data_IF_954236053788
#
_entry.id   IF_954236053788
#
_cell.length_a   1.000
_cell.length_b   1.000
_cell.length_c   1.000
_cell.angle_alpha   90.00
_cell.angle_beta   90.00
_cell.angle_gamma   90.00
#
_symmetry.space_group_name_H-M   'P 1'
#
loop_
_entity.id
_entity.type
_entity.pdbx_description
1 polymer ?
#
# COMPACT_ATOMS: atom_id res chain seq x y z
N UNK A 1 13.42 29.50 -13.74
CA UNK A 1 13.46 30.21 -12.64
C UNK A 1 13.34 28.98 -11.13
N UNK A 2 14.05 29.24 -10.47
CA UNK A 2 14.30 28.36 -9.18
C UNK A 2 13.24 28.11 -8.66
N UNK A 3 12.03 27.65 -8.70
CA UNK A 3 10.85 27.67 -7.70
C UNK A 3 11.05 27.42 -6.48
N UNK A 4 10.63 28.31 -5.55
CA UNK A 4 10.91 28.14 -3.96
C UNK A 4 10.37 27.51 -3.96
N UNK A 5 10.51 26.09 -3.35
CA UNK A 5 10.25 25.27 -3.10
C UNK A 5 9.31 25.34 -1.65
N UNK A 6 9.84 26.57 -0.77
CA UNK A 6 9.32 26.84 0.28
C UNK A 6 7.67 27.63 0.37
N UNK A 7 7.72 28.20 -1.10
CA UNK A 7 6.46 29.16 -1.20
C UNK A 7 5.60 27.87 -1.87
N UNK A 8 5.68 26.92 -2.79
CA UNK A 8 4.91 25.94 -3.02
C UNK A 8 4.23 25.10 -1.92
N UNK A 9 5.14 25.05 -0.64
CA UNK A 9 4.98 24.01 0.16
C UNK A 9 4.18 24.61 1.37
N UNK A 10 4.02 26.47 1.11
CA UNK A 10 3.24 27.40 2.12
C UNK A 10 1.85 27.26 1.20
N UNK A 11 1.76 27.26 -0.37
CA UNK A 11 0.90 27.55 -0.50
C UNK A 11 -0.21 26.30 -0.63
N UNK A 12 0.58 25.16 -0.62
CA UNK A 12 -0.08 23.43 -0.36
C UNK A 12 -0.84 23.83 1.49
N UNK A 13 -0.21 24.45 2.10
CA UNK A 13 -0.52 24.47 3.90
C UNK A 13 -1.90 25.52 3.43
N UNK A 14 -1.46 26.65 3.12
CA UNK A 14 -2.97 27.07 3.01
C UNK A 14 -3.93 26.77 2.37
N UNK A 15 -4.04 25.93 1.11
CA UNK A 15 -4.98 25.36 0.18
C UNK A 15 -5.58 23.96 0.94
N UNK A 16 -4.64 23.50 1.80
CA UNK A 16 -5.44 22.41 2.61
C UNK A 16 -6.45 23.03 3.88
N UNK A 17 -6.39 23.99 4.30
CA UNK A 17 -7.36 24.57 5.10
C UNK A 17 -8.46 25.18 4.86
N UNK A 18 -8.22 24.94 3.43
CA UNK A 18 -10.04 25.58 2.50
C UNK A 18 -10.28 24.52 1.98
N UNK A 19 -9.67 23.39 1.93
CA UNK A 19 -10.41 21.61 1.98
C UNK A 19 -11.19 21.32 2.68
N UNK A 20 -10.58 21.90 4.20
CA UNK A 20 -11.43 21.19 5.31
C UNK A 20 -13.15 21.64 5.31
N UNK A 21 -13.61 23.09 4.87
CA UNK A 21 -14.54 23.67 4.55
C UNK A 21 -15.18 23.21 3.63
N UNK A 22 -14.81 22.27 2.51
CA UNK A 22 -15.56 22.02 1.70
C UNK A 22 -16.65 20.88 1.80
N UNK A 23 -18.03 21.18 1.25
CA UNK A 23 -18.95 20.14 1.33
C UNK A 23 -18.40 18.78 0.58
N UNK A 24 -19.01 17.07 1.29
CA UNK A 24 -18.35 16.25 0.38
C UNK A 24 -19.12 16.27 -0.95
N UNK A 25 -20.19 16.93 -0.91
CA UNK A 25 -21.30 16.80 -2.23
C UNK A 25 -20.27 17.41 -3.54
N UNK A 26 -19.30 18.49 -3.05
CA UNK A 26 -18.70 19.24 -4.14
C UNK A 26 -17.50 18.67 -4.20
N UNK A 27 -16.73 17.93 -3.74
CA UNK A 27 -15.53 17.08 -3.17
C UNK A 27 -16.10 15.55 -4.18
N UNK A 28 -17.08 15.24 -4.29
CA UNK A 28 -17.65 14.12 -4.85
C UNK A 28 -18.11 14.50 -6.63
N UNK A 29 -18.23 15.54 -6.88
CA UNK A 29 -18.80 16.60 -7.90
C UNK A 29 -17.42 16.25 -8.64
N UNK A 30 -16.17 17.05 -7.85
CA UNK A 30 -14.81 17.03 -8.41
C UNK A 30 -14.71 16.31 -8.80
N UNK A 31 -14.13 14.63 -7.80
CA UNK A 31 -13.62 13.37 -8.38
C UNK A 31 -14.09 12.70 -9.55
N UNK A 32 -16.30 13.22 -9.58
CA UNK A 32 -16.31 12.44 -10.99
C UNK A 32 -16.03 13.69 -12.18
N UNK A 33 -15.87 14.82 -11.95
CA UNK A 33 -15.26 15.31 -13.13
C UNK A 33 -13.70 14.90 -13.48
N UNK A 34 -12.87 14.72 -12.99
CA UNK A 34 -11.63 14.31 -12.88
C UNK A 34 -11.38 13.29 -13.34
N UNK A 35 -12.48 12.01 -13.07
CA UNK A 35 -12.64 10.69 -14.18
C UNK A 35 -12.78 10.90 -15.42
N UNK A 36 -14.19 11.80 -15.57
CA UNK A 36 -14.76 12.23 -16.99
C UNK A 36 -13.47 13.41 -17.89
N UNK A 37 -12.65 13.71 -17.15
CA UNK A 37 -11.20 14.19 -17.89
C UNK A 37 -10.57 13.44 -18.13
N UNK A 38 -9.78 12.72 -17.28
CA UNK A 38 -9.03 11.42 -17.40
C UNK A 38 -9.53 10.86 -18.99
N UNK A 39 -10.93 10.56 -18.76
CA UNK A 39 -11.51 9.60 -20.14
C UNK A 39 -11.01 10.65 -21.45
N UNK A 40 -11.53 11.93 -21.22
CA UNK A 40 -11.82 12.87 -22.48
C UNK A 40 -9.98 13.34 -22.94
N UNK A 41 -8.96 13.62 -22.15
CA UNK A 41 -8.00 13.78 -22.20
C UNK A 41 -7.09 12.34 -22.28
N UNK A 42 -7.36 11.38 -22.56
CA UNK A 42 -6.82 10.16 -23.48
C UNK A 42 -5.82 10.03 -24.10
N UNK A 43 -5.85 10.57 -25.16
CA UNK A 43 -5.08 10.64 -25.94
C UNK A 43 -3.80 11.72 -25.80
N UNK A 44 -4.06 12.88 -25.21
CA UNK A 44 -3.10 14.04 -24.09
C UNK A 44 -2.04 12.82 -23.57
N UNK A 45 -3.01 12.14 -22.59
CA UNK A 45 -2.26 11.26 -21.74
C UNK A 45 -0.78 10.31 -21.89
N UNK A 46 -1.74 9.89 -23.21
CA UNK A 46 -0.92 8.65 -23.82
C UNK A 46 -0.23 9.37 -24.38
N UNK A 47 -0.07 10.39 -25.48
CA UNK A 47 1.02 11.29 -26.14
C UNK A 47 2.11 11.03 -24.98
N UNK A 48 2.11 11.76 -23.64
CA UNK A 48 2.69 12.31 -22.85
C UNK A 48 3.32 11.09 -22.02
N UNK A 49 3.24 9.79 -22.08
CA UNK A 49 3.24 8.60 -21.78
C UNK A 49 4.30 8.48 -22.51
N UNK A 50 3.94 7.83 -23.85
CA UNK A 50 4.92 7.69 -24.50
C UNK A 50 6.40 8.38 -24.82
N UNK A 51 6.28 9.62 -24.33
CA UNK A 51 8.00 10.01 -24.30
C UNK A 51 8.88 9.34 -23.26
N UNK A 52 7.40 9.24 -22.17
CA UNK A 52 8.54 8.37 -20.86
C UNK A 52 8.76 7.27 -21.37
N UNK A 53 8.15 5.97 -22.14
CA UNK A 53 8.50 4.93 -22.11
C UNK A 53 9.41 4.89 -23.41
N UNK A 54 9.69 6.16 -24.16
CA UNK A 54 10.57 6.25 -24.81
C UNK A 54 12.22 6.22 -24.65
N UNK A 55 12.24 6.45 -23.13
CA UNK A 55 13.22 6.63 -22.29
C UNK A 55 14.13 5.53 -21.83
N UNK A 56 12.70 4.45 -21.74
CA UNK A 56 13.18 3.33 -20.83
C UNK A 56 13.19 1.92 -21.80
N UNK A 57 14.24 0.97 -21.17
CA UNK A 57 14.60 -0.26 -21.47
C UNK A 57 13.05 -0.81 -21.99
N UNK A 58 13.04 -1.56 -22.89
CA UNK A 58 10.99 -2.38 -22.67
C UNK A 58 11.28 -3.69 -21.94
N UNK A 59 12.68 -4.38 -21.61
CA UNK A 59 12.96 -5.05 -20.77
C UNK A 59 13.68 -4.57 -19.28
N UNK A 60 13.37 -3.50 -19.10
CA UNK A 60 13.24 -2.93 -18.00
C UNK A 60 11.47 -3.91 -17.03
N UNK A 61 11.94 -4.32 -15.68
CA UNK A 61 11.26 -4.59 -14.85
C UNK A 61 9.46 -3.59 -15.16
N UNK A 62 10.26 -2.06 -14.81
CA UNK A 62 9.38 -1.04 -14.32
C UNK A 62 8.68 -0.18 -15.66
N UNK A 63 8.88 -1.10 -17.05
CA UNK A 63 8.35 -0.62 -18.60
C UNK A 63 6.79 -1.20 -18.28
N UNK A 64 6.41 -2.04 -17.53
CA UNK A 64 4.89 -2.46 -17.35
C UNK A 64 4.41 -1.53 -16.93
N UNK A 65 4.99 -1.35 -15.08
CA UNK A 65 4.33 -0.18 -14.30
C UNK A 65 4.36 1.21 -14.89
N UNK A 66 4.92 1.73 -15.46
CA UNK A 66 5.31 2.63 -16.07
C UNK A 66 4.03 3.26 -17.22
N UNK A 67 3.70 2.33 -18.16
CA UNK A 67 2.49 1.81 -19.62
C UNK A 67 1.40 2.55 -19.23
N UNK A 68 0.86 3.70 -20.04
CA UNK A 68 -0.42 3.60 -19.55
C UNK A 68 -1.17 3.43 -21.03
N UNK A 69 -2.25 2.65 -20.77
CA UNK A 69 -3.22 2.27 -21.69
C UNK A 69 -4.87 2.82 -21.70
N UNK A 70 -5.68 2.91 -22.99
CA UNK A 70 -6.86 3.47 -22.90
C UNK A 70 -7.85 2.78 -21.31
N UNK A 71 -7.64 0.86 -21.64
CA UNK A 71 -8.19 0.57 -20.42
C UNK A 71 -7.88 0.85 -18.99
N UNK A 72 -6.57 0.69 -18.68
CA UNK A 72 -5.72 1.45 -17.92
C UNK A 72 -6.32 2.92 -17.55
N UNK A 73 -6.42 3.52 -18.33
CA UNK A 73 -6.97 4.75 -17.45
C UNK A 73 -8.27 5.10 -17.47
N UNK A 74 -9.21 3.94 -18.56
CA UNK A 74 -10.61 3.42 -18.14
C UNK A 74 -10.72 3.46 -16.26
N UNK A 75 -10.12 2.44 -16.46
CA UNK A 75 -9.95 1.19 -15.05
C UNK A 75 -9.41 2.47 -13.49
N UNK A 76 -9.03 3.86 -13.71
CA UNK A 76 -8.00 4.84 -13.21
C UNK A 76 -9.40 5.49 -12.89
N UNK A 77 -10.09 5.88 -14.08
CA UNK A 77 -11.67 6.49 -13.93
C UNK A 77 -12.37 5.83 -13.38
N UNK A 78 -13.08 4.33 -13.58
CA UNK A 78 -13.43 3.65 -12.24
C UNK A 78 -13.36 4.03 -10.98
N UNK A 79 -11.69 3.97 -10.88
CA UNK A 79 -11.57 3.56 -9.52
C UNK A 79 -11.82 5.08 -8.45
N UNK A 80 -11.23 6.20 -9.40
CA UNK A 80 -11.66 7.58 -9.47
C UNK A 80 -13.43 7.75 -8.59
N UNK A 81 -14.27 7.44 -9.18
CA UNK A 81 -15.95 7.34 -9.05
C UNK A 81 -16.23 6.31 -7.84
N UNK A 82 -15.35 5.04 -7.80
CA UNK A 82 -15.30 4.46 -6.87
C UNK A 82 -14.99 5.43 -5.59
N UNK A 83 -13.79 5.86 -5.45
CA UNK A 83 -13.53 6.62 -4.08
C UNK A 83 -14.90 7.89 -3.83
N UNK A 84 -15.15 8.75 -4.87
CA UNK A 84 -16.35 9.50 -4.92
C UNK A 84 -17.77 8.79 -4.14
N UNK A 85 -17.84 7.42 -4.22
CA UNK A 85 -18.79 6.55 -3.64
C UNK A 85 -19.02 6.53 -2.03
N UNK A 86 -17.52 6.71 -1.76
CA UNK A 86 -17.38 6.54 -0.36
C UNK A 86 -17.91 7.41 0.85
N UNK A 87 -18.23 7.10 1.50
CA UNK A 87 -18.72 7.98 2.50
C UNK A 87 -17.59 8.75 3.25
N UNK A 88 -17.65 9.78 3.57
CA UNK A 88 -16.84 10.73 3.85
C UNK A 88 -15.99 10.14 5.53
N UNK A 89 -14.68 10.27 5.63
CA UNK A 89 -13.99 9.97 7.13
C UNK A 89 -14.24 10.87 7.59
N UNK A 90 -14.60 12.38 7.52
CA UNK A 90 -14.40 13.61 8.28
C UNK A 90 -15.17 13.43 9.25
N UNK A 91 -15.13 14.60 10.14
CA UNK A 91 -16.25 14.80 10.89
C UNK A 91 -16.87 13.22 12.07
N UNK A 92 -16.58 12.30 11.70
CA UNK A 92 -17.35 11.26 12.13
C UNK A 92 -16.89 10.88 13.91
N UNK A 93 -17.71 10.85 14.50
CA UNK A 93 -17.67 10.89 15.92
C UNK A 93 -17.33 9.02 16.31
N UNK A 94 -15.35 9.40 17.14
CA UNK A 94 -15.05 8.18 17.22
C UNK A 94 -15.02 7.84 18.69
N UNK A 95 -14.94 8.43 19.82
CA UNK A 95 -15.81 9.07 20.70
C UNK A 95 -16.53 10.10 21.88
N UNK A 96 -17.75 10.21 22.32
CA UNK A 96 -18.52 10.64 23.10
C UNK A 96 -18.45 10.60 24.59
N UNK A 97 -18.23 11.39 25.64
CA UNK A 97 -18.33 11.71 26.86
C UNK A 97 -18.44 12.54 27.39
N UNK A 98 -20.01 12.52 28.48
CA UNK A 98 -20.20 13.88 29.27
C UNK A 98 -19.22 13.47 31.06
N UNK A 99 -18.50 14.27 31.31
CA UNK A 99 -17.66 14.53 32.66
C UNK A 99 -18.62 14.53 33.97
N UNK A 100 -18.27 14.33 34.81
CA UNK A 100 -19.36 14.62 36.17
C UNK A 100 -19.76 16.04 36.20
N UNK A 101 -18.66 17.18 35.66
CA UNK A 101 -18.82 18.42 35.72
C UNK A 101 -19.90 19.46 34.52
N UNK A 102 -20.40 18.41 34.05
CA UNK A 102 -21.17 18.36 32.58
C UNK A 102 -20.45 18.58 31.47
N UNK A 103 -18.91 19.01 31.00
CA UNK A 103 -18.33 19.12 30.08
C UNK A 103 -18.82 17.74 28.88
N UNK A 104 -19.37 18.13 28.01
CA UNK A 104 -19.07 17.03 27.03
C UNK A 104 -17.83 16.95 26.07
N UNK A 105 -17.23 15.94 25.79
CA UNK A 105 -15.74 15.84 25.45
C UNK A 105 -16.63 14.55 24.17
N UNK A 106 -16.18 15.27 22.61
CA UNK A 106 -16.09 14.95 21.54
C UNK A 106 -15.12 14.41 21.06
N UNK A 107 -14.33 13.14 20.12
CA UNK A 107 -13.32 13.49 19.74
C UNK A 107 -14.11 12.67 17.90
N UNK A 108 -13.75 13.59 17.18
CA UNK A 108 -13.94 13.58 15.79
C UNK A 108 -12.56 13.82 14.55
N UNK A 109 -12.80 12.41 13.92
CA UNK A 109 -12.02 12.52 12.60
C UNK A 109 -11.81 13.83 12.08
N UNK A 110 -10.57 14.28 11.62
CA UNK A 110 -10.05 15.21 10.75
C UNK A 110 -9.22 14.93 9.57
N UNK A 111 -8.48 15.40 8.95
CA UNK A 111 -7.39 15.41 7.98
C UNK A 111 -5.92 15.72 8.45
N UNK A 112 -5.06 15.25 7.88
CA UNK A 112 -3.71 15.54 8.48
C UNK A 112 -3.63 17.00 8.32
N UNK A 113 -3.72 17.46 6.74
CA UNK A 113 -3.41 18.68 6.40
C UNK A 113 -2.82 18.39 5.09
N UNK A 114 -1.22 18.71 4.80
CA UNK A 114 -0.30 18.56 3.88
C UNK A 114 -0.25 17.15 3.88
N UNK A 115 -0.15 16.38 2.46
CA UNK A 115 0.55 15.21 3.04
C UNK A 115 1.45 15.14 1.84
N UNK A 116 3.02 14.68 1.68
CA UNK A 116 3.83 14.57 0.83
C UNK A 116 3.98 13.10 -0.14
N UNK A 117 3.71 13.20 -0.86
CA UNK A 117 3.81 11.39 -1.55
C UNK A 117 5.01 11.39 -2.60
N UNK A 118 6.02 9.86 -2.34
CA UNK A 118 7.33 9.95 -2.87
C UNK A 118 7.14 8.31 -3.68
N UNK A 119 6.94 8.45 -5.19
CA UNK A 119 6.87 7.45 -5.77
C UNK A 119 7.80 7.17 -7.03
N UNK A 120 7.74 6.07 -7.44
CA UNK A 120 8.87 5.81 -8.56
C UNK A 120 7.63 4.78 -9.71
N UNK A 121 7.96 5.17 -10.98
CA UNK A 121 7.83 4.51 -11.62
C UNK A 121 5.96 4.19 -12.03
N UNK A 122 5.30 5.09 -11.88
CA UNK A 122 3.90 4.62 -11.67
C UNK A 122 2.71 5.63 -12.00
N UNK A 123 2.64 5.79 -12.85
CA UNK A 123 1.63 7.31 -13.57
C UNK A 123 0.03 7.04 -12.28
N UNK A 124 -0.19 6.08 -12.82
CA UNK A 124 -1.39 6.08 -12.05
C UNK A 124 -1.30 6.76 -10.44
N UNK A 125 -0.46 6.73 -9.73
CA UNK A 125 -0.54 7.28 -8.18
C UNK A 125 -0.83 8.33 -8.38
N UNK A 126 -0.84 9.45 -9.43
CA UNK A 126 -1.13 10.46 -9.29
C UNK A 126 -2.77 10.92 -9.17
N UNK A 127 -3.18 9.95 -9.89
CA UNK A 127 -4.71 10.32 -10.02
C UNK A 127 -5.27 9.77 -8.50
N UNK A 128 -4.71 8.19 -8.27
CA UNK A 128 -5.00 7.48 -6.99
C UNK A 128 -4.57 8.43 -5.89
N UNK A 129 -3.73 8.87 -6.00
CA UNK A 129 -2.97 10.01 -4.80
C UNK A 129 -4.30 11.16 -4.59
N UNK A 130 -4.13 12.45 -5.37
CA UNK A 130 -5.53 12.95 -5.49
C UNK A 130 -6.69 12.66 -5.29
N UNK A 131 -7.58 11.60 -5.29
CA UNK A 131 -8.84 10.94 -5.28
C UNK A 131 -8.57 10.83 -3.86
N UNK A 132 -7.76 10.13 -2.72
CA UNK A 132 -8.01 9.80 -1.51
C UNK A 132 -7.60 10.79 -1.24
N UNK A 133 -6.48 12.00 -0.91
CA UNK A 133 -6.50 13.07 -0.70
C UNK A 133 -7.41 14.09 -0.61
N UNK A 134 -8.00 14.28 -1.52
CA UNK A 134 -9.15 15.31 -1.69
C UNK A 134 -10.95 14.32 -0.89
N UNK A 135 -10.66 13.34 -1.17
CA UNK A 135 -12.20 12.58 -0.41
C UNK A 135 -11.55 12.60 0.76
N UNK A 136 -10.46 12.68 1.69
CA UNK A 136 -10.12 12.58 2.84
C UNK A 136 -10.00 14.39 3.73
N UNK A 137 -10.05 15.10 2.58
CA UNK A 137 -9.96 16.36 3.42
C UNK A 137 -8.41 17.24 3.01
N UNK A 138 -7.16 16.84 2.41
CA UNK A 138 -6.03 16.87 3.22
C UNK A 138 -5.71 17.52 1.02
N UNK A 139 -4.37 17.87 1.21
CA UNK A 139 -3.64 18.30 0.31
C UNK A 139 -2.76 17.62 0.42
N UNK A 140 -2.43 17.80 -1.33
CA UNK A 140 -1.03 16.67 -1.67
C UNK A 140 -0.06 17.38 -2.01
N UNK A 141 1.46 16.84 -2.03
CA UNK A 141 2.48 17.47 -2.99
C UNK A 141 3.28 15.93 -3.16
N UNK A 142 3.06 15.73 -4.35
CA UNK A 142 3.67 14.85 -5.32
C UNK A 142 4.86 15.20 -5.91
N UNK A 143 5.64 14.17 -5.84
CA UNK A 143 7.22 13.84 -6.17
C UNK A 143 7.32 12.75 -6.79
N UNK A 144 6.88 12.25 -7.90
CA UNK A 144 7.25 11.44 -9.09
C UNK A 144 8.82 11.15 -9.00
N UNK A 145 8.78 9.99 -9.49
CA UNK A 145 10.27 9.85 -10.28
C UNK A 145 10.61 10.20 -11.44
N UNK A 146 11.85 10.51 -12.31
CA UNK A 146 12.50 11.07 -13.67
C UNK A 146 11.53 10.11 -14.57
N UNK A 147 11.55 8.76 -14.06
CA UNK A 147 10.95 7.71 -15.38
C UNK A 147 9.74 8.02 -15.91
N UNK A 148 8.81 8.86 -15.02
CA UNK A 148 7.39 9.29 -15.62
C UNK A 148 7.01 10.44 -15.13
N UNK A 149 7.51 11.75 -15.44
CA UNK A 149 8.08 12.76 -15.95
C UNK A 149 6.89 13.63 -16.56
N UNK A 150 6.84 13.43 -17.69
CA UNK A 150 6.07 13.70 -18.83
C UNK A 150 4.59 12.91 -18.55
N UNK A 151 4.28 11.70 -18.40
CA UNK A 151 3.07 11.13 -17.92
C UNK A 151 2.42 12.16 -16.33
N UNK A 152 3.52 12.22 -15.33
CA UNK A 152 2.55 12.83 -14.01
C UNK A 152 2.00 14.85 -14.34
N UNK A 153 3.20 15.09 -15.33
CA UNK A 153 2.69 16.51 -15.69
C UNK A 153 1.38 16.45 -16.15
N UNK A 154 1.44 15.59 -17.42
CA UNK A 154 -0.02 15.14 -17.94
C UNK A 154 -1.32 15.39 -17.29
N UNK A 155 -1.52 14.16 -15.87
CA UNK A 155 -2.35 14.02 -15.19
C UNK A 155 -2.21 15.53 -14.22
N UNK A 156 -1.24 15.55 -13.50
CA UNK A 156 -1.80 17.32 -13.05
C UNK A 156 -2.45 18.52 -14.16
N UNK A 157 -1.70 18.58 -14.93
CA UNK A 157 -2.35 19.51 -15.64
C UNK A 157 -3.85 19.10 -16.11
N UNK A 158 -4.67 17.74 -16.17
CA UNK A 158 -5.63 17.34 -16.55
C UNK A 158 -6.34 17.60 -14.91
N UNK A 159 -6.02 17.42 -14.13
CA UNK A 159 -6.69 17.66 -12.44
C UNK A 159 -6.80 19.31 -12.44
N UNK A 160 -6.06 20.03 -12.63
CA UNK A 160 -5.65 21.04 -12.35
C UNK A 160 -7.28 21.77 -12.95
N UNK A 161 -7.04 21.70 -14.46
CA UNK A 161 -7.91 21.73 -15.24
C UNK A 161 -9.38 22.12 -14.76
N UNK A 162 -9.73 21.20 -13.87
CA UNK A 162 -11.32 20.37 -13.32
C UNK A 162 -11.60 21.34 -11.98
N UNK A 163 -10.19 21.64 -11.43
CA UNK A 163 -10.22 22.28 -9.92
C UNK A 163 -10.36 23.48 -10.15
N UNK A 164 -9.78 24.45 -11.69
CA UNK A 164 -10.17 25.74 -11.99
C UNK A 164 -12.16 25.58 -12.59
N UNK A 165 -12.28 24.96 -13.35
CA UNK A 165 -13.87 24.85 -13.46
C UNK A 165 -14.88 24.79 -12.34
N UNK A 166 -14.52 24.23 -10.69
CA UNK A 166 -15.53 24.48 -9.81
C UNK A 166 -14.54 25.65 -8.81
N UNK A 167 -14.04 26.19 -9.72
CA UNK A 167 -13.13 27.43 -8.57
C UNK A 167 -12.62 27.10 -7.13
N UNK A 168 -11.66 25.97 -7.36
CA UNK A 168 -11.37 25.45 -6.13
C UNK A 168 -9.21 26.22 -6.31
N UNK A 169 -8.60 26.06 -5.49
CA UNK A 169 -7.47 26.37 -5.45
C UNK A 169 -7.12 25.42 -5.90
N UNK A 170 -5.76 25.31 -6.71
CA UNK A 170 -4.95 24.33 -7.36
C UNK A 170 -3.98 23.65 -6.32
N UNK A 171 -3.79 24.42 -5.68
CA UNK A 171 -2.27 23.75 -4.66
C UNK A 171 -2.91 23.09 -3.67
N UNK A 172 -4.66 22.37 -4.01
CA UNK A 172 -4.97 21.32 -2.97
C UNK A 172 -3.92 20.18 -3.76
N UNK A 173 -3.55 20.26 -4.75
CA UNK A 173 -1.83 19.46 -5.14
C UNK A 173 -1.09 20.01 -6.15
N UNK A 174 -0.46 19.61 -5.90
CA UNK A 174 0.99 19.93 -6.62
C UNK A 174 2.26 18.64 -6.69
N UNK A 175 2.75 19.06 -8.20
CA UNK A 175 3.89 18.18 -8.51
C UNK A 175 4.70 18.60 -8.70
N UNK A 176 5.85 18.54 -7.82
CA UNK A 176 7.26 18.59 -7.56
C UNK A 176 8.31 18.46 -8.48
N UNK A 177 9.27 19.14 -9.09
CA UNK A 177 10.80 18.69 -10.27
C UNK A 177 11.03 17.39 -9.59
N UNK A 178 11.44 16.53 -10.78
CA UNK A 178 11.77 15.04 -10.58
C UNK A 178 12.80 14.80 -9.84
N UNK A 179 14.27 15.73 -9.80
CA UNK A 179 15.45 16.42 -9.13
C UNK A 179 15.01 15.66 -7.71
N UNK A 180 16.85 15.45 -7.18
CA UNK A 180 17.08 14.73 -5.69
C UNK A 180 16.60 16.31 -5.08
N UNK A 181 16.81 17.27 -5.49
CA UNK A 181 16.98 18.89 -4.58
C UNK A 181 15.27 18.60 -4.29
N UNK A 182 14.64 18.37 -5.05
CA UNK A 182 13.18 18.80 -4.55
C UNK A 182 12.44 17.49 -3.56
N UNK A 183 13.38 16.37 -3.44
CA UNK A 183 13.09 15.25 -2.68
C UNK A 183 13.54 15.36 -1.31
N UNK A 184 14.83 16.50 -1.17
CA UNK A 184 15.31 16.33 -0.04
C UNK A 184 14.43 17.65 0.61
N UNK A 185 14.33 18.47 -0.27
CA UNK A 185 13.44 19.82 -0.05
C UNK A 185 11.85 19.31 1.29
N UNK A 186 11.43 18.33 0.28
CA UNK A 186 10.23 17.56 0.27
C UNK A 186 10.54 17.04 2.07
N UNK A 187 11.59 16.39 2.08
CA UNK A 187 11.91 15.40 3.29
C UNK A 187 12.18 16.75 4.56
N UNK A 188 12.36 17.67 4.45
CA UNK A 188 12.55 18.38 4.96
C UNK A 188 11.88 19.87 5.46
N UNK A 189 10.22 19.41 4.71
CA UNK A 189 9.52 20.63 4.66
C UNK A 189 8.91 20.80 6.19
N UNK A 190 9.88 20.84 7.50
CA UNK A 190 8.58 21.09 8.57
C UNK A 190 8.01 22.40 8.80
N UNK A 191 6.89 21.66 9.30
CA UNK A 191 5.68 23.29 9.87
C UNK A 191 4.87 23.43 8.41
N UNK A 192 5.58 22.97 7.16
CA UNK A 192 4.82 22.67 6.18
C UNK A 192 3.90 21.68 5.76
N UNK A 193 4.22 20.39 5.46
CA UNK A 193 3.90 19.09 5.05
C UNK A 193 4.53 18.23 6.54
N UNK A 194 2.72 17.98 6.63
CA UNK A 194 2.46 17.16 8.19
C UNK A 194 2.78 15.66 8.25
N UNK A 195 2.82 15.47 7.21
CA UNK A 195 3.11 13.78 6.53
C UNK A 195 3.82 13.35 5.39
N UNK A 196 4.98 12.54 5.43
CA UNK A 196 4.99 11.59 4.13
C UNK A 196 5.11 10.26 3.76
N UNK A 197 4.43 10.10 2.57
CA UNK A 197 4.54 8.43 2.18
C UNK A 197 5.43 8.26 1.20
N UNK A 198 6.35 7.37 1.36
CA UNK A 198 7.23 6.88 0.32
C UNK A 198 6.07 5.94 -0.60
N UNK A 199 6.45 5.21 -1.69
CA UNK A 199 6.04 4.70 -2.31
C UNK A 199 6.77 4.17 -3.83
N UNK A 200 7.54 2.80 -3.34
CA UNK A 200 8.78 2.14 -3.99
C UNK A 200 9.67 1.19 -3.74
N UNK A 201 10.51 0.91 -4.33
CA UNK A 201 11.38 0.17 -3.47
C UNK A 201 11.73 0.08 -2.38
N UNK A 202 12.19 -0.78 -1.61
CA UNK A 202 12.71 -0.86 -0.39
C UNK A 202 13.99 0.00 -0.34
N UNK A 203 14.87 0.38 -0.90
CA UNK A 203 15.54 1.57 -1.40
C UNK A 203 14.93 2.88 -0.77
N UNK A 204 14.26 3.41 -1.69
CA UNK A 204 13.36 4.72 -1.47
C UNK A 204 13.06 4.72 0.00
N UNK A 205 12.40 3.50 0.15
CA UNK A 205 11.32 3.56 1.96
C UNK A 205 12.81 3.92 2.66
N UNK A 206 13.32 2.96 2.52
CA UNK A 206 14.49 3.10 3.82
C UNK A 206 15.56 4.31 3.53
N UNK A 207 15.66 5.00 2.30
CA UNK A 207 15.95 6.40 2.20
C UNK A 207 15.25 7.48 3.07
N UNK A 208 13.88 7.70 2.31
CA UNK A 208 12.54 8.69 3.29
C UNK A 208 12.72 8.42 4.49
N UNK A 209 12.68 6.61 5.21
CA UNK A 209 13.00 6.89 6.40
C UNK A 209 14.13 7.39 6.94
N UNK A 210 15.06 7.26 6.65
CA UNK A 210 16.50 7.95 7.41
C UNK A 210 16.83 8.91 7.40
N UNK A 211 15.89 10.02 6.13
CA UNK A 211 16.43 11.42 5.58
C UNK A 211 14.93 12.35 6.03
N UNK A 212 13.95 11.83 6.49
CA UNK A 212 12.62 12.69 6.55
C UNK A 212 13.10 13.39 7.66
N UNK A 213 12.59 14.86 8.29
CA UNK A 213 12.25 15.28 9.58
C UNK A 213 11.02 15.64 9.72
N UNK A 214 10.54 15.21 8.88
CA UNK A 214 8.61 14.89 8.99
C UNK A 214 8.27 13.55 9.30
N UNK A 215 7.09 13.02 9.69
CA UNK A 215 6.72 12.35 9.93
C UNK A 215 6.59 11.15 8.31
N UNK A 216 6.42 10.03 8.30
CA UNK A 216 6.48 8.87 7.70
C UNK A 216 5.72 7.76 8.04
N UNK A 217 4.96 7.25 7.38
CA UNK A 217 4.42 6.13 7.04
C UNK A 217 4.53 5.64 5.73
N UNK A 218 5.90 4.24 6.63
CA UNK A 218 6.25 3.42 5.66
C UNK A 218 5.00 2.51 4.70
N UNK A 219 5.49 2.53 3.75
CA UNK A 219 4.63 1.07 3.10
C UNK A 219 5.95 0.14 2.93
N UNK A 220 6.06 -0.81 3.73
CA UNK A 220 7.20 -1.82 3.66
C UNK A 220 7.42 -2.47 2.60
N UNK A 221 8.36 -3.27 2.42
CA UNK A 221 8.65 -4.70 1.32
C UNK A 221 7.19 -5.49 2.06
N UNK A 222 7.25 -6.35 1.01
CA UNK A 222 6.13 -7.78 1.12
C UNK A 222 6.86 -9.06 1.31
N UNK A 223 7.08 -9.20 2.41
CA UNK A 223 7.60 -10.69 2.43
C UNK A 223 6.43 -11.55 3.66
N UNK A 224 5.87 -12.10 2.64
CA UNK A 224 4.57 -12.61 3.05
C UNK A 224 4.77 -14.28 3.59
N UNK A 225 4.37 -15.17 4.58
CA UNK A 225 4.85 -16.50 4.84
C UNK A 225 3.12 -17.33 5.00
N UNK A 226 3.06 -18.28 4.18
CA UNK A 226 2.07 -19.13 4.41
C UNK A 226 2.55 -20.52 5.26
N UNK A 227 2.15 -20.48 6.95
CA UNK A 227 2.49 -21.55 7.24
C UNK A 227 1.23 -22.68 7.19
N UNK A 228 2.06 -24.04 7.05
CA UNK A 228 1.11 -25.39 6.56
C UNK A 228 1.43 -26.24 7.97
N UNK A 229 0.43 -26.07 8.74
CA UNK A 229 0.38 -26.79 10.26
C UNK A 229 0.19 -28.29 10.25
N UNK A 230 0.93 -29.19 11.70
CA UNK A 230 0.52 -30.67 11.11
C UNK A 230 -1.59 -30.95 11.02
N UNK A 231 -1.80 -29.90 11.44
CA UNK A 231 -3.56 -29.76 11.17
C UNK A 231 -3.96 -29.25 10.10
N UNK A 232 -3.17 -29.10 9.29
CA UNK A 232 -3.62 -28.40 8.23
C UNK A 232 -4.56 -29.37 6.83
N UNK A 233 -5.66 -28.72 6.09
CA UNK A 233 -5.80 -29.51 5.25
C UNK A 233 -5.30 -29.33 4.05
N UNK A 234 -4.74 -30.44 3.15
CA UNK A 234 -4.21 -30.45 2.23
C UNK A 234 -4.23 -29.88 0.83
N UNK A 235 -6.03 -30.00 0.73
CA UNK A 235 -6.51 -29.13 -0.53
C UNK A 235 -6.46 -28.22 -0.32
N UNK A 236 -7.25 -27.36 0.70
CA UNK A 236 -7.00 -25.97 0.70
C UNK A 236 -5.65 -25.10 1.04
N UNK A 237 -4.74 -25.98 1.48
CA UNK A 237 -3.46 -25.50 1.35
C UNK A 237 -2.51 -25.70 0.12
N UNK A 238 -2.93 -26.43 -0.82
CA UNK A 238 -1.99 -26.42 -2.02
C UNK A 238 -3.17 -25.04 -2.84
N UNK A 239 -4.51 -24.89 -2.51
CA UNK A 239 -4.71 -24.00 -3.18
C UNK A 239 -4.39 -22.31 -2.81
N UNK A 240 -4.30 -22.54 -1.34
CA UNK A 240 -3.37 -21.29 -0.93
C UNK A 240 -2.70 -20.49 -1.35
N UNK A 241 -1.27 -21.33 -1.52
CA UNK A 241 0.16 -21.47 -1.83
C UNK A 241 -0.22 -21.31 -3.29
N UNK A 242 -0.84 -22.03 -4.34
CA UNK A 242 -0.88 -21.65 -5.36
C UNK A 242 -1.43 -20.08 -5.73
N UNK A 243 -2.46 -20.18 -5.46
CA UNK A 243 -3.49 -18.58 -5.13
C UNK A 243 -2.26 -17.40 -4.79
N UNK A 244 -1.59 -17.68 -3.64
CA UNK A 244 -0.96 -16.46 -3.27
C UNK A 244 0.40 -16.52 -3.60
N UNK A 245 0.58 -17.35 -3.85
CA UNK A 245 2.73 -16.99 -5.46
C UNK A 245 2.18 -16.49 -6.46
N UNK A 246 0.58 -17.29 -7.16
CA UNK A 246 0.76 -17.28 -8.88
C UNK A 246 -0.48 -16.39 -9.22
N UNK A 247 -1.21 -15.90 -8.80
CA UNK A 247 -2.12 -14.75 -8.78
C UNK A 247 -1.21 -13.47 -9.64
N UNK A 248 -0.34 -12.94 -8.71
CA UNK A 248 0.12 -11.48 -9.45
C UNK A 248 1.63 -11.78 -8.46
N UNK A 249 2.63 -12.06 -9.13
CA UNK A 249 3.90 -12.12 -8.45
C UNK A 249 4.52 -10.61 -7.96
N UNK A 250 4.39 -9.75 -9.03
CA UNK A 250 5.21 -8.49 -8.75
C UNK A 250 4.73 -7.57 -7.60
N UNK A 251 3.62 -7.95 -6.48
CA UNK A 251 3.24 -7.29 -5.67
C UNK A 251 3.46 -7.23 -4.43
N UNK A 252 3.58 -7.15 -3.08
CA UNK A 252 3.83 -6.86 -1.84
C UNK A 252 2.95 -7.83 -0.93
N UNK A 253 1.69 -8.47 -1.40
CA UNK A 253 0.97 -9.15 -0.53
C UNK A 253 1.33 -11.29 -1.47
N UNK A 254 2.50 -10.81 -2.87
CA UNK A 254 2.18 -12.22 -2.99
C UNK A 254 3.34 -13.05 -1.81
N UNK A 255 2.94 -14.45 -2.12
CA UNK A 255 3.64 -15.29 -1.09
C UNK A 255 5.35 -15.65 -1.42
N UNK A 256 6.33 -15.41 -0.27
CA UNK A 256 7.85 -15.52 -0.44
C UNK A 256 8.14 -16.98 -0.06
N UNK A 257 7.66 -16.85 1.06
CA UNK A 257 8.10 -18.22 2.07
C UNK A 257 6.84 -18.89 2.72
N UNK A 258 6.82 -20.64 2.03
CA UNK A 258 5.99 -21.50 2.57
C UNK A 258 6.66 -22.24 3.82
N UNK A 259 6.12 -22.15 5.08
CA UNK A 259 6.58 -23.37 6.20
C UNK A 259 5.98 -24.38 6.50
N UNK A 260 6.33 -25.47 6.44
CA UNK A 260 5.72 -27.25 6.56
C UNK A 260 6.42 -27.34 7.88
N UNK A 261 5.07 -28.10 8.51
CA UNK A 261 5.32 -29.13 9.58
C UNK A 261 6.18 -30.09 9.70
N UNK A 262 7.19 -30.61 9.88
CA UNK A 262 7.48 -32.21 9.72
C UNK A 262 6.52 -32.86 9.43
N UNK A 263 5.68 -33.24 10.45
CA UNK A 263 4.99 -34.61 10.08
C UNK A 263 3.92 -33.96 8.79
N UNK A 264 4.02 -33.28 8.19
CA UNK A 264 3.19 -33.00 6.93
C UNK A 264 3.93 -33.13 5.24
N UNK A 265 5.62 -32.88 5.74
CA UNK A 265 6.86 -33.23 4.59
C UNK A 265 6.08 -34.51 3.72
N UNK A 266 5.35 -35.57 3.95
CA UNK A 266 4.80 -36.26 2.96
C UNK A 266 3.82 -36.09 2.34
N UNK A 267 3.01 -34.52 2.46
CA UNK A 267 2.50 -34.00 1.40
C UNK A 267 2.82 -32.68 0.90
N UNK A 268 3.90 -32.16 1.10
CA UNK A 268 4.49 -31.30 0.28
C UNK A 268 4.96 -31.49 -1.44
N UNK A 269 4.83 -32.32 -1.68
CA UNK A 269 4.60 -32.43 -3.32
C UNK A 269 3.48 -32.16 -3.39
N UNK A 270 2.03 -32.51 -2.91
CA UNK A 270 0.84 -32.28 -3.26
C UNK A 270 0.53 -30.66 -3.04
N UNK A 271 1.23 -30.38 -2.10
CA UNK A 271 0.85 -28.67 -2.05
C UNK A 271 1.76 -27.93 -3.51
N UNK A 272 2.69 -28.08 -3.53
CA UNK A 272 3.44 -27.63 -4.34
C UNK A 272 3.03 -28.08 -5.83
N UNK A 273 2.20 -29.11 -6.34
CA UNK A 273 1.73 -29.38 -7.60
C UNK A 273 1.01 -28.62 -8.47
N UNK A 274 0.54 -27.38 -8.38
CA UNK A 274 -0.03 -26.59 -9.36
C UNK A 274 1.09 -25.58 -9.80
N UNK A 275 2.32 -25.57 -8.46
CA UNK A 275 3.44 -24.14 -8.81
C UNK A 275 4.35 -24.85 -10.11
N UNK A 276 4.68 -26.12 -10.42
CA UNK A 276 5.17 -25.90 -11.43
C UNK A 276 4.49 -26.01 -12.79
N UNK A 277 3.55 -25.86 -12.92
CA UNK A 277 2.36 -25.33 -14.05
C UNK A 277 2.64 -24.02 -14.49
N UNK A 278 2.90 -23.00 -13.49
CA UNK A 278 3.56 -21.83 -13.45
C UNK A 278 5.16 -21.32 -13.78
N UNK A 279 5.81 -22.46 -13.49
CA UNK A 279 7.17 -22.22 -13.58
C UNK A 279 7.93 -21.92 -12.70
N UNK A 280 6.77 -21.79 -10.90
CA UNK A 280 7.75 -21.42 -10.04
C UNK A 280 8.63 -22.13 -9.33
N UNK A 281 10.16 -21.46 -9.15
CA UNK A 281 10.96 -21.59 -8.65
C UNK A 281 11.14 -21.69 -7.10
N UNK A 282 11.49 -23.11 -6.64
CA UNK A 282 11.05 -23.35 -5.03
C UNK A 282 13.00 -23.74 -4.71
N UNK A 283 13.34 -22.73 -3.68
CA UNK A 283 14.58 -22.63 -2.66
C UNK A 283 14.04 -23.48 -1.54
N UNK A 284 14.39 -24.57 -1.89
CA UNK A 284 13.66 -25.65 -0.52
C UNK A 284 15.28 -25.53 0.72
N UNK A 285 14.32 -26.03 2.19
CA UNK A 285 15.52 -26.56 2.88
C UNK A 285 15.52 -28.07 2.82
N UNK A 286 16.81 -28.25 3.42
CA UNK A 286 17.65 -30.04 3.00
C UNK A 286 16.45 -30.98 3.26
N UNK A 287 15.30 -30.88 4.33
CA UNK A 287 14.38 -32.03 4.50
C UNK A 287 13.08 -31.53 3.45
N UNK A 288 12.76 -30.08 2.96
CA UNK A 288 12.04 -29.84 1.90
C UNK A 288 12.31 -30.50 0.62
N UNK A 289 13.48 -29.79 -0.06
CA UNK A 289 14.59 -30.36 -0.99
C UNK A 289 14.54 -32.28 -1.02
N UNK A 290 14.63 -32.67 -0.18
CA UNK A 290 14.44 -34.11 -0.32
C UNK A 290 12.78 -34.78 -0.32
N UNK A 291 12.14 -33.93 0.31
CA UNK A 291 10.55 -34.47 0.05
C UNK A 291 10.06 -34.20 -1.72
N UNK A 292 10.50 -32.83 -1.76
CA UNK A 292 10.03 -32.87 -3.44
C UNK A 292 11.43 -33.38 -4.34
N UNK A 293 12.06 -33.72 -4.08
CA UNK A 293 13.35 -34.63 -5.19
C UNK A 293 12.73 -35.70 -6.03
N UNK A 294 12.61 -35.54 -6.99
CA UNK A 294 11.69 -36.94 -8.32
C UNK A 294 10.24 -36.23 -8.23
N UNK A 295 9.72 -35.16 -7.59
CA UNK A 295 7.93 -34.77 -7.80
C UNK A 295 8.15 -33.79 -7.92
N UNK A 296 8.84 -32.84 -7.98
CA UNK A 296 9.66 -31.45 -8.72
C UNK A 296 10.16 -31.38 -10.12
N UNK A 297 9.84 -30.63 -10.83
CA UNK A 297 10.55 -30.49 -11.61
C UNK A 297 12.53 -30.38 -11.27
N UNK A 298 13.30 -31.28 -11.10
CA UNK A 298 14.74 -30.61 -11.15
C UNK A 298 15.16 -29.36 -11.60
N UNK A 299 14.88 -29.31 -12.32
CA UNK A 299 15.20 -27.35 -13.11
C UNK A 299 14.33 -26.31 -12.72
N UNK A 300 13.34 -26.21 -11.83
CA UNK A 300 12.80 -25.69 -10.78
C UNK A 300 13.25 -25.85 -8.99
N UNK A 301 13.69 -26.82 -8.77
CA UNK A 301 14.01 -27.18 -7.55
C UNK A 301 15.48 -26.81 -7.40
N UNK A 302 15.87 -25.84 -6.26
CA UNK A 302 17.12 -25.39 -5.54
C UNK A 302 17.40 -25.27 -3.98
N UNK A 303 18.53 -25.61 -3.86
CA UNK A 303 18.78 -25.82 -2.16
C UNK A 303 18.46 -23.86 -2.00
N UNK A 304 17.84 -23.85 -0.68
CA UNK A 304 17.88 -22.92 -0.02
C UNK A 304 19.14 -22.21 0.75
N UNK A 305 19.43 -21.31 0.37
CA UNK A 305 20.50 -20.41 1.52
C UNK A 305 19.55 -19.28 2.36
N UNK A 306 20.44 -18.81 3.58
CA UNK A 306 19.63 -18.22 4.63
C UNK A 306 18.81 -17.07 4.29
N UNK A 307 19.35 -16.08 3.10
CA UNK A 307 18.83 -14.99 2.60
C UNK A 307 17.21 -15.72 2.14
N UNK A 308 17.53 -16.24 1.06
CA UNK A 308 15.96 -17.06 0.66
C UNK A 308 14.63 -16.62 1.12
N UNK A 309 14.84 -17.05 2.74
CA UNK A 309 14.04 -16.88 4.04
C UNK A 309 13.20 -15.61 4.06
N UNK A 310 14.28 -14.59 4.24
CA UNK A 310 14.02 -13.00 4.01
C UNK A 310 13.79 -12.49 2.44
N UNK A 311 13.60 -13.18 1.66
CA UNK A 311 13.73 -12.15 0.76
C UNK A 311 12.60 -12.17 -0.21
N UNK A 312 11.97 -11.06 -0.47
CA UNK A 312 10.78 -10.37 -1.37
C UNK A 312 10.94 -10.55 -2.74
N UNK A 313 10.70 -11.96 -3.35
CA UNK A 313 11.22 -12.29 -4.58
C UNK A 313 10.70 -11.21 -6.01
N UNK A 314 9.50 -10.84 -5.78
CA UNK A 314 9.08 -10.39 -6.88
C UNK A 314 8.65 -10.82 -8.00
N UNK A 315 8.95 -12.78 -8.20
CA UNK A 315 8.81 -13.40 -8.88
C UNK A 315 8.20 -14.77 -9.20
N UNK A 316 8.42 -15.29 -9.81
CA UNK A 316 7.69 -16.95 -10.03
C UNK A 316 9.10 -18.06 -8.82
N UNK A 317 8.97 -17.17 -7.79
CA UNK A 317 10.13 -18.08 -6.70
C UNK A 317 9.69 -17.53 -5.55
N UNK A 318 9.68 -18.71 -4.63
CA UNK A 318 9.40 -18.96 -3.62
C UNK A 318 10.63 -19.78 -2.64
N UNK A 319 10.68 -19.37 -1.29
CA UNK A 319 10.76 -20.87 -0.41
C UNK A 319 10.62 -21.82 0.26
N UNK A 320 10.93 -22.53 0.65
CA UNK A 320 9.90 -23.44 1.66
C UNK A 320 10.66 -23.52 3.13
N UNK A 321 10.57 -23.75 3.92
CA UNK A 321 10.99 -24.00 5.19
C UNK A 321 10.55 -25.04 5.39
N UNK A 322 10.99 -26.53 6.61
CA UNK A 322 10.21 -27.26 7.61
C UNK A 322 10.44 -26.70 8.60
N UNK A 323 9.53 -26.83 9.53
CA UNK A 323 9.70 -26.72 11.02
C UNK A 323 9.35 -28.05 12.06
N UNK A 324 10.24 -28.23 12.97
CA UNK A 324 9.32 -29.39 14.21
C UNK A 324 8.52 -29.12 14.66
N UNK A 325 8.18 -28.17 14.95
CA UNK A 325 6.96 -27.66 16.15
C UNK A 325 6.17 -25.87 15.96
N UNK A 326 4.92 -25.79 16.02
CA UNK A 326 4.13 -24.50 15.89
C UNK A 326 5.15 -23.26 15.99
N UNK A 327 6.16 -23.27 17.64
CA UNK A 327 6.89 -21.99 17.98
C UNK A 327 7.96 -22.33 17.18
N UNK A 328 7.99 -23.03 16.49
CA UNK A 328 9.76 -22.94 15.11
C UNK A 328 8.75 -22.15 13.89
N UNK A 329 7.44 -22.24 13.76
CA UNK A 329 7.22 -21.59 12.71
C UNK A 329 7.06 -20.26 13.46
N UNK A 330 6.53 -19.65 14.61
CA UNK A 330 6.74 -18.58 14.85
C UNK A 330 7.88 -17.83 15.07
N UNK A 331 8.85 -18.59 15.84
CA UNK A 331 10.17 -17.99 15.65
C UNK A 331 10.94 -17.68 14.39
N UNK A 332 10.74 -18.28 13.26
CA UNK A 332 10.67 -18.28 11.83
C UNK A 332 10.62 -17.14 11.21
N UNK A 333 8.80 -16.83 11.34
CA UNK A 333 8.47 -15.87 10.52
C UNK A 333 8.41 -14.57 11.57
N UNK A 334 9.05 -14.42 12.90
CA UNK A 334 9.27 -13.18 13.38
C UNK A 334 10.85 -12.63 13.06
N UNK A 335 11.70 -13.77 12.85
CA UNK A 335 12.60 -13.48 12.39
C UNK A 335 12.94 -12.98 10.74
N UNK A 336 12.37 -14.10 9.55
CA UNK A 336 11.84 -13.31 8.60
C UNK A 336 11.10 -12.57 7.82
N UNK A 337 10.01 -12.20 8.67
CA UNK A 337 8.63 -11.46 8.31
C UNK A 337 8.86 -9.79 8.47
N UNK A 338 8.40 -9.53 7.09
CA UNK A 338 8.54 -7.58 6.55
C UNK A 338 7.06 -7.10 7.70
N UNK A 339 6.14 -8.24 8.48
CA UNK A 339 4.83 -7.93 8.81
C UNK A 339 3.55 -7.33 8.37
N UNK A 340 4.37 -7.84 7.00
CA UNK A 340 3.11 -7.11 5.63
C UNK A 340 2.27 -8.47 6.26
N UNK A 341 2.09 -9.54 5.36
CA UNK A 341 1.17 -11.06 5.67
C UNK A 341 1.34 -12.18 5.97
N UNK A 342 1.01 -12.72 7.12
CA UNK A 342 1.10 -13.69 7.16
C UNK A 342 -0.04 -14.66 7.33
N UNK A 343 -0.05 -16.10 7.21
CA UNK A 343 -1.04 -16.70 6.99
C UNK A 343 -0.90 -18.43 7.86
N UNK A 344 -1.97 -18.97 8.16
CA UNK A 344 -1.70 -20.26 8.65
C UNK A 344 -2.74 -21.20 8.27
N UNK A 345 -2.67 -22.05 7.70
CA UNK A 345 -3.48 -23.21 7.28
C UNK A 345 -3.71 -24.47 8.04
N UNK A 346 -4.63 -24.70 9.03
CA UNK A 346 -4.80 -25.01 9.86
C UNK A 346 -6.43 -25.41 10.46
N UNK A 347 -6.92 -26.95 10.29
CA UNK A 347 -8.49 -26.98 10.95
C UNK A 347 -8.20 -27.01 12.56
N UNK A 348 -7.14 -26.81 13.08
CA UNK A 348 -7.03 -26.70 14.63
C UNK A 348 -7.07 -25.45 14.98
N UNK A 349 -8.41 -24.79 15.84
CA UNK A 349 -9.33 -23.36 16.21
C UNK A 349 -8.46 -23.23 17.54
N UNK A 350 -7.55 -23.77 18.40
CA UNK A 350 -7.09 -22.89 18.61
C UNK A 350 -5.95 -22.30 18.14
N UNK A 351 -4.99 -23.64 17.82
CA UNK A 351 -3.89 -22.75 16.59
C UNK A 351 -4.13 -21.82 16.18
N UNK A 352 -4.87 -21.64 15.45
CA UNK A 352 -5.58 -20.92 14.64
C UNK A 352 -5.57 -19.50 15.86
N UNK A 353 -6.39 -19.84 16.77
CA UNK A 353 -6.25 -18.65 17.39
C UNK A 353 -4.99 -17.73 18.27
N UNK A 354 -4.24 -19.22 18.51
CA UNK A 354 -2.72 -18.47 19.14
C UNK A 354 -2.09 -17.68 17.98
N UNK A 355 -1.89 -18.19 17.05
CA UNK A 355 -1.16 -17.86 15.87
C UNK A 355 -1.45 -16.15 15.35
N UNK A 356 -2.48 -16.25 15.32
CA UNK A 356 -3.74 -14.64 15.61
C UNK A 356 -3.08 -13.47 16.63
N UNK A 357 -2.87 -14.56 18.18
CA UNK A 357 -2.62 -13.89 18.54
C UNK A 357 -1.19 -12.89 19.08
N UNK A 358 -0.16 -14.30 18.55
CA UNK A 358 1.24 -13.70 18.67
C UNK A 358 2.09 -13.53 17.97
N UNK A 359 1.24 -13.34 16.11
CA UNK A 359 2.06 -13.36 14.82
C UNK A 359 1.95 -11.43 14.92
N UNK A 360 2.92 -10.74 14.76
CA UNK A 360 3.07 -9.12 14.46
C UNK A 360 3.34 -8.76 13.04
N UNK A 361 1.88 -8.89 12.59
CA UNK A 361 2.21 -8.66 11.13
C UNK A 361 0.68 -7.63 11.04
N UNK A 362 0.54 -6.91 10.04
CA UNK A 362 -0.10 -5.76 9.27
C UNK A 362 -1.66 -7.13 9.00
N UNK A 363 -1.73 -7.73 8.49
CA UNK A 363 -2.91 -8.86 8.32
C UNK A 363 -2.36 -10.21 8.55
N UNK A 364 -3.50 -10.78 9.49
CA UNK A 364 -2.92 -12.08 9.60
C UNK A 364 -4.18 -13.00 8.87
N UNK A 365 -4.09 -14.09 8.44
CA UNK A 365 -5.18 -14.87 8.11
C UNK A 365 -4.79 -16.56 8.45
N UNK A 366 -6.35 -16.67 8.37
CA UNK A 366 -6.69 -18.48 8.85
C UNK A 366 -7.56 -19.10 7.89
N UNK A 367 -6.43 -20.03 7.02
CA UNK A 367 -7.03 -20.65 6.04
C UNK A 367 -7.57 -19.61 4.62
N UNK A 368 -7.02 -18.54 4.13
CA UNK A 368 -7.48 -17.45 3.69
C UNK A 368 -5.75 -17.45 2.42
N UNK A 369 -5.53 -16.89 1.89
CA UNK A 369 -4.68 -16.61 0.66
C UNK A 369 -3.88 -15.14 1.21
N UNK A 370 -2.59 -14.74 1.15
CA UNK A 370 -2.29 -13.45 1.34
C UNK A 370 -2.52 -12.41 0.27
N UNK A 371 -3.20 -13.32 -0.58
CA UNK A 371 -3.31 -12.64 -1.85
C UNK A 371 -4.25 -11.20 -1.64
N UNK A 372 -5.61 -11.56 -0.32
CA UNK A 372 -6.31 -10.78 -0.26
C UNK A 372 -5.62 -9.70 0.78
N UNK A 373 -4.85 -9.18 0.46
CA UNK A 373 -4.30 -7.78 1.48
C UNK A 373 -4.24 -6.68 0.46
N UNK A 374 -5.52 -6.17 0.29
CA UNK A 374 -5.53 -5.33 -0.41
C UNK A 374 -6.45 -4.44 -0.57
N UNK A 375 -6.43 -3.27 -1.05
CA UNK A 375 -7.67 -1.81 -0.55
C UNK A 375 -8.90 -2.41 -1.22
N UNK A 376 -9.40 -2.72 -2.38
CA UNK A 376 -10.48 -2.97 -3.23
C UNK A 376 -10.87 -4.27 -2.03
N UNK A 377 -10.14 -5.33 -1.68
CA UNK A 377 -10.83 -6.30 -0.65
C UNK A 377 -10.99 -6.65 -0.01
N UNK A 378 -10.63 -5.47 0.89
CA UNK A 378 -11.42 -5.02 1.87
C UNK A 378 -12.32 -3.88 1.95
N UNK A 379 -12.68 -3.84 0.63
CA UNK A 379 -14.00 -2.63 1.25
C UNK A 379 -13.72 -1.25 1.28
N UNK A 380 -12.15 -0.96 0.89
CA UNK A 380 -11.86 0.59 1.38
C UNK A 380 -11.92 1.25 -0.45
N UNK A 381 -12.43 0.96 -1.59
CA UNK A 381 -12.31 1.28 -2.73
C UNK A 381 -10.84 1.35 -3.56
N UNK A 382 -9.94 2.36 -2.33
CA UNK A 382 -8.51 2.15 -3.06
C UNK A 382 -7.79 2.40 -1.93
N UNK A 383 -6.41 2.20 -2.49
CA UNK A 383 -5.82 2.44 -1.31
C UNK A 383 -4.28 3.14 -1.59
N UNK A 384 -3.66 3.96 -0.80
CA UNK A 384 -2.40 4.64 -1.13
C UNK A 384 -1.38 3.59 -0.80
N UNK A 385 -1.12 2.68 -0.33
CA UNK A 385 -0.38 1.38 -0.16
C UNK A 385 -0.56 0.64 1.24
N UNK A 386 0.08 -0.09 1.77
CA UNK A 386 -0.27 -1.38 2.60
C UNK A 386 1.34 -1.09 3.66
N UNK A 387 0.75 -0.05 4.90
CA UNK A 387 1.51 -0.15 5.87
C UNK A 387 1.97 -0.97 6.70
N UNK A 388 3.23 -1.03 7.18
CA UNK A 388 3.78 -2.44 8.14
C UNK A 388 4.10 -2.20 9.55
N UNK A 389 4.18 -0.66 9.49
CA UNK A 389 4.64 0.08 10.99
C UNK A 389 3.64 0.01 11.67
N UNK A 390 3.86 0.03 13.17
CA UNK A 390 3.13 -0.19 14.48
C UNK A 390 2.44 1.21 15.11
N UNK A 391 3.23 2.46 14.58
CA UNK A 391 2.47 3.71 14.88
C UNK A 391 1.47 4.65 13.76
N UNK A 392 0.26 4.99 13.94
CA UNK A 392 -0.39 5.01 13.10
C UNK A 392 -1.23 4.20 12.34
N UNK A 393 -1.44 4.38 10.80
CA UNK A 393 -1.78 2.93 9.97
C UNK A 393 -0.87 2.11 9.63
N UNK A 394 -1.63 0.75 10.00
CA UNK A 394 -1.08 -0.59 9.58
C UNK A 394 -2.20 -1.36 8.62
N UNK A 395 -1.44 -2.16 7.51
CA UNK A 395 -2.58 -2.48 6.73
C UNK A 395 -2.59 -1.37 5.75
N UNK A 396 -3.46 -2.40 4.71
CA UNK A 396 -3.91 -1.25 3.70
C UNK A 396 -4.26 -0.08 3.87
N UNK A 397 -3.77 1.13 3.58
CA UNK A 397 -4.23 2.42 3.86
C UNK A 397 -5.39 3.10 3.02
N UNK A 398 -6.03 3.32 3.02
CA UNK A 398 -7.57 4.05 2.40
C UNK A 398 -7.95 5.36 3.10
N UNK A 399 -9.21 5.56 3.21
CA UNK A 399 -9.41 7.26 3.48
C UNK A 399 -9.75 7.22 4.85
N UNK A 400 -9.81 6.28 5.89
CA UNK A 400 -9.71 7.02 7.21
C UNK A 400 -8.08 6.57 7.85
N UNK A 401 -7.54 5.72 7.18
CA UNK A 401 -6.04 5.80 7.50
C UNK A 401 -4.58 6.87 7.53
N UNK A 402 -5.49 7.88 6.12
CA UNK A 402 -4.56 9.07 6.15
C UNK A 402 -5.66 10.43 6.68
N UNK A 403 -5.99 10.27 7.95
CA UNK A 403 -6.87 11.13 8.77
C UNK A 403 -6.01 11.10 10.17
N UNK A 404 -6.67 11.63 10.63
CA UNK A 404 -6.42 11.56 12.26
C UNK A 404 -7.54 12.05 13.35
N UNK A 405 -7.13 12.96 14.49
CA UNK A 405 -8.72 13.34 15.29
C UNK A 405 -8.16 14.58 16.04
N UNK A 406 -9.18 15.30 16.13
CA UNK A 406 -9.21 16.11 17.83
C UNK A 406 -10.13 15.95 18.29
N UNK A 407 -10.09 16.61 19.79
CA UNK A 407 -11.17 16.36 21.00
C UNK A 407 -11.94 18.15 20.61
N UNK A 408 -12.90 17.75 20.68
CA UNK A 408 -14.31 19.26 20.78
C UNK A 408 -14.81 19.41 22.10
N UNK A 409 -14.35 20.15 22.85
CA UNK A 409 -15.05 20.08 24.18
C UNK A 409 -15.70 21.47 24.02
N UNK A 410 -17.05 20.99 24.40
CA UNK A 410 -18.26 21.71 25.08
C UNK A 410 -18.76 21.99 26.81
N UNK A 411 -18.62 23.00 26.75
CA UNK A 411 -19.32 23.34 28.15
C UNK A 411 -19.91 24.68 28.03
N UNK A 412 -20.17 25.04 30.02
CA UNK A 412 -20.80 26.32 30.25
C UNK A 412 -20.21 26.87 31.22
N UNK A 413 -18.53 27.57 31.18
CA UNK A 413 -17.81 27.83 32.45
C UNK A 413 -17.26 27.16 32.99
N UNK A 414 -17.08 26.51 33.24
CA UNK A 414 -16.41 25.13 33.90
C UNK A 414 -15.05 25.39 33.62
N UNK A 415 -14.62 25.74 35.16
CA UNK A 415 -12.71 26.10 35.17
C UNK A 415 -12.32 25.07 36.53
N UNK A 416 -10.97 24.94 35.95
CA UNK A 416 -10.33 23.75 37.16
C UNK A 416 -9.48 24.60 37.81
N UNK A 417 -9.50 24.56 39.09
CA UNK A 417 -8.53 25.15 39.98
C UNK A 417 -7.60 24.25 40.69
#
# INVERSE_FOLDING_TARGET
MVTNLNETFAAVQAASRELAILDDTIINQILNAVADAAIAETPFILAENEKDLARMDKNDPKYDRLKLTEERLKDIATDTRNVATLPSPLGRVLKETIRPNGMKLTKISVPFGAIGIIYEARPNVSFDVFSLCLKSGNACVLKGGSDADYSNRAIICVIHEVLKEFNINPHIVELLPADREATTALLNAVGYIDLVIPRGSSNLINFVRNNAKIPVIETGAGICHTYFDEFGDVSKGADIIYNAKTRRVSVCNALDCTIVHEKRLNKLPLLCEKLKDSNVIIYADPRAYQALDGHYPAELLQPATKESFGTEFLDYKMAVKTVKSFEDALRHIQENSSRHSECIVTENKERAALFTKIVDAACIYTNVSTAFTDGAQFGLGAEIGISTQKLHARGPMGLEEITSYKWVIEGDGQTRW
#
